data_IF_943719184511
#
_entry.id   IF_943719184511
#
_cell.length_a   1.000
_cell.length_b   1.000
_cell.length_c   1.000
_cell.angle_alpha   90.00
_cell.angle_beta   90.00
_cell.angle_gamma   90.00
#
_symmetry.space_group_name_H-M   'P 1'
#
loop_
_entity.id
_entity.type
_entity.pdbx_description
1 polymer ?
#
# COMPACT_ATOMS: atom_id res chain seq x y z
N UNK A 1 5.89 27.01 17.11
CA UNK A 1 7.55 27.21 17.27
C UNK A 1 8.02 26.92 15.81
N UNK A 2 9.39 27.62 15.04
CA UNK A 2 9.58 27.36 14.37
C UNK A 2 11.44 27.82 13.83
N UNK A 3 11.54 27.35 13.39
CA UNK A 3 13.06 27.36 12.68
C UNK A 3 13.36 28.84 12.57
N UNK A 4 14.51 29.34 12.86
CA UNK A 4 15.36 30.43 12.17
C UNK A 4 15.67 30.90 10.66
N UNK A 5 14.65 30.07 10.12
CA UNK A 5 15.14 30.59 8.34
C UNK A 5 14.80 32.16 8.50
N UNK A 6 15.90 32.73 7.50
CA UNK A 6 15.84 34.15 6.83
C UNK A 6 14.52 34.23 6.71
N UNK A 7 13.83 33.60 6.08
CA UNK A 7 12.32 34.03 5.26
C UNK A 7 11.75 33.77 6.65
N UNK A 8 11.71 32.97 7.25
CA UNK A 8 11.07 33.15 8.92
C UNK A 8 11.16 34.19 9.58
N UNK A 9 12.09 34.54 9.80
CA UNK A 9 12.54 36.21 10.49
C UNK A 9 12.26 37.59 9.70
N UNK A 10 12.20 37.35 9.05
CA UNK A 10 11.46 38.62 7.89
C UNK A 10 10.51 39.35 8.68
N UNK A 11 10.09 40.43 8.09
CA UNK A 11 9.22 41.48 8.81
C UNK A 11 7.81 41.23 8.36
N UNK A 12 7.33 40.70 7.13
CA UNK A 12 6.07 40.11 7.05
C UNK A 12 5.96 38.81 7.54
N UNK A 13 7.17 38.15 8.20
CA UNK A 13 6.55 37.06 9.22
C UNK A 13 6.55 37.01 10.01
N UNK A 14 7.18 37.98 10.74
CA UNK A 14 7.01 38.07 12.06
C UNK A 14 6.07 39.77 12.58
N UNK A 15 5.29 40.15 11.44
CA UNK A 15 4.13 41.20 11.71
C UNK A 15 2.91 39.85 11.65
N UNK A 16 2.80 39.14 10.48
CA UNK A 16 1.45 38.31 10.28
C UNK A 16 1.08 37.90 11.55
N UNK A 17 2.00 37.13 12.35
CA UNK A 17 1.23 36.12 13.92
C UNK A 17 1.05 37.43 14.85
N UNK A 18 1.25 38.68 14.96
CA UNK A 18 0.97 39.50 15.23
C UNK A 18 -0.17 40.16 15.30
N UNK A 19 -0.79 40.69 14.33
CA UNK A 19 -2.26 40.38 13.11
C UNK A 19 -3.23 39.64 13.80
N UNK A 20 -2.64 38.27 13.80
CA UNK A 20 -3.35 36.84 14.10
C UNK A 20 -3.84 37.21 15.54
N UNK A 21 -3.19 38.09 15.96
CA UNK A 21 -3.22 37.58 17.80
C UNK A 21 -2.50 36.43 18.41
N UNK A 22 -1.39 35.68 17.40
CA UNK A 22 -0.77 34.82 17.44
C UNK A 22 0.96 34.91 18.10
N UNK A 23 1.13 34.51 18.53
CA UNK A 23 2.84 34.71 19.26
C UNK A 23 4.01 33.81 18.48
N UNK A 24 4.69 34.35 17.08
CA UNK A 24 5.73 33.47 17.06
C UNK A 24 6.84 33.34 17.83
N UNK A 25 7.40 32.21 18.13
CA UNK A 25 8.60 31.66 18.45
C UNK A 25 9.70 30.39 17.92
N UNK A 26 11.16 31.22 17.96
CA UNK A 26 12.25 30.44 17.29
C UNK A 26 12.52 29.59 18.41
N UNK A 27 12.49 28.45 17.65
CA UNK A 27 13.58 26.88 18.72
C UNK A 27 15.29 27.94 18.56
N UNK A 28 15.61 27.61 19.77
CA UNK A 28 17.11 27.95 19.09
C UNK A 28 17.92 26.14 18.46
N UNK A 29 18.89 26.80 17.26
CA UNK A 29 18.98 25.87 16.03
C UNK A 29 19.95 24.73 16.58
N UNK A 30 20.11 24.15 17.63
CA UNK A 30 20.51 23.03 17.99
C UNK A 30 19.46 22.36 19.27
N UNK A 31 18.31 21.98 19.33
CA UNK A 31 17.66 21.72 20.09
C UNK A 31 17.24 20.28 19.36
N UNK A 32 18.36 18.99 19.88
CA UNK A 32 17.80 17.68 19.06
C UNK A 32 16.64 16.82 20.38
N UNK A 33 16.71 17.48 21.31
CA UNK A 33 15.71 17.04 21.99
C UNK A 33 14.33 17.32 21.77
N UNK A 34 13.84 18.61 21.40
CA UNK A 34 12.44 19.01 21.07
C UNK A 34 11.78 18.41 19.58
N UNK A 35 13.02 19.02 18.88
CA UNK A 35 12.34 18.84 17.15
C UNK A 35 12.49 17.33 16.98
N UNK A 36 12.51 16.18 17.42
CA UNK A 36 12.47 14.83 17.46
C UNK A 36 10.60 14.14 16.46
N UNK A 37 10.10 14.94 17.01
CA UNK A 37 8.17 14.12 16.66
C UNK A 37 8.33 14.80 15.31
N UNK A 38 8.29 16.43 15.28
CA UNK A 38 7.75 17.00 13.46
C UNK A 38 9.24 16.57 12.18
N UNK A 39 10.39 16.57 13.15
CA UNK A 39 11.52 16.18 12.22
C UNK A 39 11.08 14.77 12.01
N UNK A 40 10.16 13.85 12.59
CA UNK A 40 10.01 11.91 12.03
C UNK A 40 9.31 12.29 11.61
N UNK A 41 7.96 12.81 11.77
CA UNK A 41 6.95 13.42 10.86
C UNK A 41 6.55 13.73 9.33
N UNK A 42 8.44 14.90 9.56
CA UNK A 42 8.31 15.23 8.09
C UNK A 42 9.42 14.30 7.47
N UNK A 43 10.32 13.65 7.87
CA UNK A 43 11.33 12.32 7.43
C UNK A 43 10.11 11.19 6.82
N UNK A 44 8.73 10.49 7.46
CA UNK A 44 7.84 9.99 7.49
C UNK A 44 7.15 10.56 5.80
N UNK A 45 6.57 11.63 6.28
CA UNK A 45 5.80 11.96 4.82
C UNK A 45 6.57 12.34 3.61
N UNK A 46 7.99 12.59 3.65
CA UNK A 46 9.15 12.47 2.39
C UNK A 46 9.40 11.33 2.58
N UNK A 47 9.20 10.27 3.15
CA UNK A 47 9.12 8.94 2.41
C UNK A 47 8.01 8.16 1.77
N UNK A 48 6.91 8.56 2.07
CA UNK A 48 5.49 8.87 1.90
C UNK A 48 5.68 8.65 -0.07
N UNK A 49 5.81 10.13 -0.25
CA UNK A 49 6.01 11.04 -1.36
C UNK A 49 7.37 10.34 -2.08
N UNK A 50 8.18 10.09 -1.57
CA UNK A 50 9.25 9.12 -2.58
C UNK A 50 9.06 8.24 -3.34
N UNK A 51 7.78 6.99 -2.24
CA UNK A 51 7.70 5.53 -2.74
C UNK A 51 6.78 6.27 -4.06
N UNK A 52 5.88 7.47 -3.26
CA UNK A 52 4.76 7.35 -4.30
C UNK A 52 4.97 7.88 -5.78
N UNK A 53 6.04 8.89 -5.45
CA UNK A 53 6.50 9.45 -7.12
C UNK A 53 7.66 8.41 -7.52
N UNK A 54 8.48 7.84 -6.92
CA UNK A 54 9.02 6.06 -8.11
C UNK A 54 8.23 5.05 -8.45
N UNK A 55 7.32 4.56 -7.66
CA UNK A 55 6.46 3.39 -7.71
C UNK A 55 4.79 4.08 -8.26
N UNK A 56 4.47 5.26 -8.60
CA UNK A 56 3.58 5.62 -9.19
C UNK A 56 2.71 5.00 -10.07
N UNK A 57 2.75 3.70 -10.51
CA UNK A 57 2.09 2.82 -11.36
C UNK A 57 1.58 3.33 -12.43
N UNK A 58 0.46 4.43 -12.71
CA UNK A 58 0.21 5.15 -13.60
C UNK A 58 0.48 6.65 -14.02
N UNK A 59 1.50 7.11 -13.90
CA UNK A 59 1.84 8.70 -13.84
C UNK A 59 3.54 8.70 -14.15
N UNK A 60 4.04 7.62 -14.95
CA UNK A 60 5.49 7.57 -14.88
C UNK A 60 5.35 8.34 -16.83
N UNK A 61 5.83 9.43 -16.62
CA UNK A 61 6.61 10.27 -17.76
C UNK A 61 7.44 9.23 -18.73
N UNK A 62 7.75 9.60 -19.57
CA UNK A 62 8.93 9.00 -20.99
C UNK A 62 10.21 8.22 -20.32
N UNK A 63 10.67 8.99 -18.87
CA UNK A 63 11.95 9.67 -18.35
C UNK A 63 11.89 8.48 -16.83
N UNK A 64 10.20 7.46 -16.51
CA UNK A 64 10.37 6.69 -15.93
C UNK A 64 10.16 7.34 -14.57
N UNK A 65 9.73 8.70 -14.31
CA UNK A 65 9.46 9.34 -13.07
C UNK A 65 8.16 10.10 -12.52
N UNK A 66 7.64 10.10 -11.84
CA UNK A 66 6.01 11.00 -11.54
C UNK A 66 6.94 12.76 -11.49
N UNK A 67 6.82 13.51 -12.57
CA UNK A 67 6.59 14.47 -11.57
C UNK A 67 5.23 15.26 -11.22
N UNK A 68 4.28 14.92 -11.60
CA UNK A 68 2.71 15.17 -10.71
C UNK A 68 3.04 14.70 -9.27
N UNK A 69 3.71 15.39 -8.28
CA UNK A 69 3.79 14.63 -6.96
C UNK A 69 2.68 15.67 -5.92
N UNK A 70 2.38 16.62 -6.63
CA UNK A 70 0.87 17.55 -5.66
C UNK A 70 -0.34 16.69 -6.05
N UNK A 71 -0.52 16.09 -7.21
CA UNK A 71 -1.65 15.36 -7.74
C UNK A 71 -1.98 14.21 -5.90
N UNK A 72 -1.26 13.42 -5.55
CA UNK A 72 -1.25 12.28 -4.72
C UNK A 72 -1.18 13.03 -3.29
N UNK A 73 -1.29 14.59 -3.06
CA UNK A 73 -1.13 15.07 -1.69
C UNK A 73 -2.17 14.39 -0.73
N UNK A 74 -4.20 14.99 -0.93
CA UNK A 74 -4.83 14.89 -0.64
C UNK A 74 -4.89 13.12 -0.08
N UNK A 75 -4.52 12.33 -0.85
CA UNK A 75 -4.71 10.81 -0.85
C UNK A 75 -3.66 10.32 0.37
N UNK A 76 -2.51 11.04 0.12
CA UNK A 76 -1.44 10.93 1.24
C UNK A 76 -1.12 11.54 2.42
N UNK A 77 -2.20 12.55 2.59
CA UNK A 77 -2.59 13.36 3.50
C UNK A 77 -3.53 12.62 4.55
N UNK A 78 -4.55 11.89 3.59
CA UNK A 78 -5.33 11.01 4.08
C UNK A 78 -5.08 10.03 4.68
N UNK A 79 -3.71 9.12 4.08
CA UNK A 79 -3.17 7.94 4.40
C UNK A 79 -2.63 8.39 5.75
N UNK A 80 -1.67 8.87 5.77
CA UNK A 80 -1.09 9.59 7.29
C UNK A 80 -2.04 9.74 8.39
N UNK A 81 -2.97 10.64 8.45
CA UNK A 81 -3.89 10.66 9.43
C UNK A 81 -4.61 9.60 9.64
N UNK A 82 -4.91 8.34 9.05
CA UNK A 82 -5.49 7.37 9.32
C UNK A 82 -4.00 6.23 9.86
N UNK A 83 -3.41 6.78 9.13
CA UNK A 83 -2.27 5.90 9.97
C UNK A 83 -1.57 5.89 11.56
N UNK A 84 -1.38 4.65 11.69
CA UNK A 84 -1.28 4.62 13.45
C UNK A 84 0.29 4.84 13.75
N UNK A 85 0.60 6.07 14.48
CA UNK A 85 2.19 6.46 14.86
C UNK A 85 2.52 5.29 15.95
N UNK A 86 3.51 4.83 15.57
CA UNK A 86 4.26 3.88 16.33
C UNK A 86 4.86 4.44 17.67
N UNK A 87 5.10 5.64 17.41
CA UNK A 87 5.21 6.67 19.10
C UNK A 87 4.26 6.68 20.15
N UNK A 88 2.73 6.11 19.05
CA UNK A 88 1.82 6.62 20.41
C UNK A 88 0.44 5.84 20.54
N UNK A 89 0.93 4.74 19.37
CA UNK A 89 -0.58 3.78 19.54
C UNK A 89 -1.77 3.99 18.56
N UNK A 90 -1.76 5.46 18.17
CA UNK A 90 -3.17 5.98 17.71
C UNK A 90 -2.60 6.62 16.80
N UNK A 91 -4.01 6.94 15.77
CA UNK A 91 -4.37 8.00 14.22
C UNK A 91 -4.14 9.40 15.07
N UNK A 92 -3.26 9.95 13.83
CA UNK A 92 -3.59 11.52 14.56
C UNK A 92 -4.92 12.48 14.04
N UNK A 93 -5.78 11.69 13.50
CA UNK A 93 -6.89 12.46 13.63
C UNK A 93 -7.78 12.15 14.55
N UNK A 94 -7.26 10.61 15.18
CA UNK A 94 -8.30 10.28 16.77
C UNK A 94 -7.71 11.33 17.76
N UNK A 95 -5.79 11.70 17.73
CA UNK A 95 -5.96 12.75 18.54
C UNK A 95 -6.38 13.69 18.47
N UNK A 96 -6.60 14.24 17.40
CA UNK A 96 -7.27 16.00 16.86
C UNK A 96 -8.49 16.35 16.93
N UNK A 97 -9.10 15.48 17.14
CA UNK A 97 -10.54 15.40 16.24
C UNK A 97 -11.64 14.34 17.15
N UNK A 98 -11.24 13.62 17.98
CA UNK A 98 -11.36 12.48 18.66
C UNK A 98 -12.24 11.20 17.86
N UNK A 99 -12.19 11.55 16.38
CA UNK A 99 -13.00 10.89 15.19
C UNK A 99 -12.33 10.49 14.23
N UNK A 100 -12.19 8.90 13.66
CA UNK A 100 -11.35 9.02 12.37
C UNK A 100 -12.52 8.93 11.39
N UNK A 101 -12.39 9.13 10.12
CA UNK A 101 -13.54 9.20 8.97
C UNK A 101 -12.88 8.11 8.25
N UNK A 102 -14.19 7.01 8.27
CA UNK A 102 -13.31 5.55 7.38
C UNK A 102 -13.03 6.03 5.93
N UNK A 103 -11.64 5.19 5.37
CA UNK A 103 -11.98 5.76 4.85
C UNK A 103 -12.26 4.84 2.82
N UNK A 104 -12.35 5.14 2.06
CA UNK A 104 -13.25 4.51 0.68
C UNK A 104 -12.99 2.93 1.10
N UNK A 105 -11.60 2.68 1.12
CA UNK A 105 -10.75 1.38 1.29
C UNK A 105 -11.80 0.38 2.44
N UNK A 106 -12.08 0.67 3.52
CA UNK A 106 -13.16 -0.13 4.40
C UNK A 106 -14.25 -0.25 4.34
N UNK A 107 -14.90 0.89 3.26
CA UNK A 107 -16.37 -0.18 2.37
C UNK A 107 -15.84 -0.99 1.45
N UNK A 108 -14.80 -1.08 1.05
CA UNK A 108 -14.53 -2.35 -0.01
C UNK A 108 -14.13 -3.33 1.07
N UNK A 109 -13.67 -3.50 1.73
CA UNK A 109 -13.43 -4.60 2.93
C UNK A 109 -14.41 -4.93 3.57
N UNK A 110 -15.82 -4.99 3.36
CA UNK A 110 -16.78 -5.49 3.76
C UNK A 110 -17.39 -6.58 2.52
N UNK A 111 -16.79 -5.86 1.47
CA UNK A 111 -16.88 -7.30 -0.04
C UNK A 111 -15.97 -7.87 -0.32
N UNK A 112 -14.41 -7.89 0.02
CA UNK A 112 -13.46 -8.16 -0.25
C UNK A 112 -13.18 -9.53 1.02
N UNK A 113 -13.37 -10.71 1.17
CA UNK A 113 -12.81 -11.91 1.86
C UNK A 113 -11.72 -12.07 1.21
N UNK A 114 -10.94 -11.97 2.80
CA UNK A 114 -9.68 -12.21 3.01
C UNK A 114 -8.90 -13.59 1.89
N UNK A 115 -8.74 -13.85 0.84
CA UNK A 115 -8.24 -14.25 0.21
C UNK A 115 -6.84 -14.00 -0.21
N UNK A 116 -5.83 -14.64 0.83
CA UNK A 116 -4.50 -14.39 1.10
C UNK A 116 -3.78 -15.05 -0.34
N UNK A 117 -2.96 -14.15 -0.60
CA UNK A 117 -1.85 -14.01 -1.82
C UNK A 117 -1.67 -15.36 -2.60
N UNK A 118 -1.55 -16.12 -1.48
CA UNK A 118 -1.64 -17.49 -1.93
C UNK A 118 -2.57 -18.41 -2.38
N UNK A 119 -3.65 -17.92 -1.41
CA UNK A 119 -4.87 -18.66 -1.96
C UNK A 119 -5.35 -18.13 -3.26
N UNK A 120 -5.16 -17.29 -3.67
CA UNK A 120 -5.90 -16.73 -5.18
C UNK A 120 -5.30 -18.28 -6.07
N UNK A 121 -4.31 -18.89 -5.76
CA UNK A 121 -3.92 -20.26 -6.73
C UNK A 121 -5.24 -21.32 -6.19
N UNK A 122 -6.12 -21.34 -4.28
CA UNK A 122 -6.85 -21.96 -4.23
C UNK A 122 -8.20 -21.96 -5.20
N UNK A 123 -8.33 -21.01 -5.89
CA UNK A 123 -9.46 -20.45 -7.16
C UNK A 123 -8.96 -21.27 -8.38
N UNK A 124 -8.00 -21.72 -8.57
CA UNK A 124 -7.75 -22.59 -9.91
C UNK A 124 -7.66 -23.76 -9.72
N UNK A 125 -7.10 -24.41 -8.47
CA UNK A 125 -7.24 -25.79 -7.78
C UNK A 125 -8.18 -26.60 -8.55
N UNK A 126 -9.83 -26.30 -8.09
CA UNK A 126 -10.81 -26.85 -8.74
C UNK A 126 -11.09 -27.66 -10.37
N UNK A 127 -10.22 -26.60 -10.62
CA UNK A 127 -10.09 -26.54 -12.48
C UNK A 127 -8.83 -27.35 -12.75
N UNK A 128 -8.22 -27.32 -12.29
CA UNK A 128 -6.53 -28.05 -12.18
C UNK A 128 -6.95 -29.40 -12.08
N UNK A 129 -7.52 -29.58 -10.98
CA UNK A 129 -7.57 -30.98 -10.07
C UNK A 129 -8.60 -31.89 -11.18
N UNK A 130 -10.04 -31.21 -12.06
CA UNK A 130 -10.71 -31.63 -12.48
C UNK A 130 -10.22 -31.60 -14.00
N UNK A 131 -9.07 -31.05 -14.33
CA UNK A 131 -8.56 -31.54 -15.58
C UNK A 131 -7.25 -32.72 -15.11
N UNK A 132 -6.64 -32.82 -13.82
CA UNK A 132 -5.60 -33.96 -14.10
C UNK A 132 -6.69 -35.47 -13.61
N UNK A 133 -7.78 -34.61 -12.84
CA UNK A 133 -8.38 -36.26 -13.17
C UNK A 133 -9.28 -36.46 -14.17
N UNK A 134 -9.47 -35.96 -15.59
CA UNK A 134 -9.60 -36.38 -16.77
C UNK A 134 -8.70 -36.52 -17.23
N UNK A 135 -7.18 -36.22 -17.31
CA UNK A 135 -6.06 -36.78 -17.90
C UNK A 135 -5.48 -38.10 -17.53
N UNK A 136 -5.92 -38.23 -15.84
CA UNK A 136 -5.30 -39.69 -15.02
C UNK A 136 -6.16 -40.76 -15.67
N UNK A 137 -7.63 -40.21 -15.72
CA UNK A 137 -8.58 -41.05 -16.72
C UNK A 137 -8.36 -41.94 -18.17
N UNK A 138 -8.56 -40.87 -18.60
CA UNK A 138 -7.90 -41.11 -20.02
C UNK A 138 -6.15 -41.66 -20.60
N UNK A 139 -5.84 -41.20 -19.52
CA UNK A 139 -4.22 -42.09 -19.66
C UNK A 139 -4.48 -43.70 -18.93
N UNK A 140 -5.41 -43.69 -17.68
CA UNK A 140 -5.48 -45.27 -17.52
C UNK A 140 -6.32 -45.91 -18.46
N UNK A 141 -7.24 -45.41 -19.21
CA UNK A 141 -8.19 -45.94 -20.35
C UNK A 141 -7.21 -46.41 -21.64
N UNK A 142 -6.49 -45.16 -21.82
CA UNK A 142 -5.68 -45.93 -23.24
C UNK A 142 -4.76 -46.86 -22.78
N UNK A 143 -3.75 -46.56 -21.62
CA UNK A 143 -3.17 -47.95 -20.98
C UNK A 143 -3.78 -49.26 -20.53
N UNK A 144 -5.09 -49.10 -20.70
CA UNK A 144 -6.26 -50.41 -20.51
C UNK A 144 -6.17 -51.06 -21.45
N UNK A 145 -6.53 -50.12 -23.17
CA UNK A 145 -6.74 -50.12 -24.22
C UNK A 145 -5.56 -50.94 -25.04
N UNK A 146 -4.68 -50.07 -25.07
CA UNK A 146 -3.17 -50.86 -25.38
C UNK A 146 -2.69 -52.08 -24.68
N UNK A 147 -3.32 -52.41 -23.55
CA UNK A 147 -2.63 -53.98 -22.71
C UNK A 147 -4.15 -54.62 -23.38
N UNK A 148 -5.06 -54.38 -23.19
CA UNK A 148 -6.16 -54.80 -23.56
C UNK A 148 -6.18 -55.47 -25.34
N UNK A 149 -5.53 -54.66 -26.02
CA UNK A 149 -5.24 -55.08 -27.23
C UNK A 149 -3.90 -56.06 -27.48
N UNK A 150 -2.97 -55.73 -26.36
CA UNK A 150 -1.85 -56.29 -26.62
C UNK A 150 -2.08 -58.03 -26.09
N UNK A 151 -2.64 -57.72 -25.35
CA UNK A 151 -3.81 -59.69 -24.80
C UNK A 151 -4.37 -60.28 -25.56
N UNK A 152 -5.46 -59.39 -26.08
CA UNK A 152 -6.89 -60.08 -26.59
C UNK A 152 -6.19 -60.65 -28.60
N UNK A 153 -4.80 -59.53 -29.19
CA UNK A 153 -4.88 -60.09 -30.29
C UNK A 153 -3.78 -61.42 -30.51
N UNK A 154 -3.58 -61.84 -29.43
CA UNK A 154 -2.86 -63.71 -29.67
C UNK A 154 -4.35 -64.38 -29.49
N UNK A 155 -5.02 -64.03 -28.84
CA UNK A 155 -6.02 -65.01 -28.40
C UNK A 155 -7.30 -65.12 -29.61
N UNK A 156 -7.35 -64.07 -30.14
CA UNK A 156 -8.05 -63.51 -31.58
C UNK A 156 -7.78 -64.29 -33.42
N UNK A 157 -6.14 -65.17 -32.74
CA UNK A 157 -5.49 -65.46 -33.89
C UNK A 157 -5.59 -66.96 -34.43
N UNK A 158 -6.21 -68.22 -33.33
CA UNK A 158 -6.34 -69.30 -34.01
C UNK A 158 -7.94 -69.08 -34.74
#
# INVERSE_FOLDING_TARGET
MSDRDPKLTSALWTNLPKLLGTKLSFFTAYHPQTDGLPERMIQNLEEMIRRFCAYGLQFQDSDGFTHAWCTPIPELELAYKNSILASQGKTPEMLEKVWNPKPPVDNLKKYFIDIHLTASRLKLLPHEVGNHENESMTDSFEFSEENCIKFIKPLLSK
#
